data_IF_628697545479
#
_entry.id   IF_628697545479
#
_cell.length_a   1.000
_cell.length_b   1.000
_cell.length_c   1.000
_cell.angle_alpha   90.00
_cell.angle_beta   90.00
_cell.angle_gamma   90.00
#
_symmetry.space_group_name_H-M   'P 1'
#
loop_
_entity.id
_entity.type
_entity.pdbx_description
1 polymer ?
#
# COMPACT_ATOMS: atom_id res chain seq x y z
N UNK A 1 -17.22 -2.85 17.53
CA UNK A 1 -16.43 -3.42 16.28
C UNK A 1 -15.68 -4.84 16.69
N UNK A 2 -16.31 -5.68 16.11
CA UNK A 2 -15.42 -6.73 15.64
C UNK A 2 -14.17 -6.47 16.51
N UNK A 3 -13.67 -7.63 17.62
CA UNK A 3 -12.22 -7.66 17.83
C UNK A 3 -11.33 -8.08 16.42
N UNK A 4 -10.32 -7.00 15.97
CA UNK A 4 -9.35 -7.02 15.10
C UNK A 4 -7.97 -8.47 14.99
N UNK A 5 -8.62 -9.18 14.76
CA UNK A 5 -7.37 -10.37 14.96
C UNK A 5 -6.49 -10.76 13.89
N UNK A 6 -6.17 -9.74 12.80
CA UNK A 6 -5.41 -9.89 11.11
C UNK A 6 -4.13 -9.03 12.62
N UNK A 7 -2.74 -10.02 12.03
CA UNK A 7 -1.55 -8.97 11.95
C UNK A 7 -1.50 -7.28 11.76
N UNK A 8 -1.31 -7.13 12.72
CA UNK A 8 -0.74 -5.29 12.73
C UNK A 8 0.10 -5.18 11.88
N UNK A 9 0.26 -4.31 10.72
CA UNK A 9 1.28 -3.67 10.50
C UNK A 9 2.44 -3.49 11.56
N UNK A 10 3.81 -3.60 11.03
CA UNK A 10 4.95 -2.96 11.99
C UNK A 10 5.45 -1.59 11.37
N UNK A 11 5.27 -0.34 12.54
CA UNK A 11 5.52 0.74 12.04
C UNK A 11 7.00 1.13 12.11
N UNK A 12 7.55 1.67 11.06
CA UNK A 12 8.87 2.22 10.81
C UNK A 12 9.20 3.89 10.74
N UNK A 13 9.98 4.41 11.02
CA UNK A 13 9.91 5.82 10.55
C UNK A 13 9.37 6.30 9.48
N UNK A 14 9.97 5.41 8.07
CA UNK A 14 9.35 5.56 6.96
C UNK A 14 8.25 5.07 6.13
N UNK A 15 7.52 4.74 7.26
CA UNK A 15 6.33 4.06 7.20
C UNK A 15 5.31 4.64 7.93
N UNK A 16 5.76 5.50 8.66
CA UNK A 16 4.56 6.15 9.80
C UNK A 16 3.87 7.26 8.86
N UNK A 17 4.26 7.91 8.57
CA UNK A 17 2.90 8.92 7.87
C UNK A 17 2.06 7.87 7.08
N UNK A 18 2.52 6.95 6.14
CA UNK A 18 1.94 6.30 5.74
C UNK A 18 0.65 5.48 6.69
N UNK A 19 1.25 4.60 7.52
CA UNK A 19 -0.47 3.98 8.61
C UNK A 19 -1.05 5.26 9.51
N UNK A 20 -0.35 6.26 9.68
CA UNK A 20 -1.24 7.49 10.19
C UNK A 20 -2.15 7.92 9.13
N UNK A 21 -1.96 8.32 8.13
CA UNK A 21 -2.72 8.67 7.49
C UNK A 21 -4.27 7.40 6.54
N UNK A 22 -3.92 6.30 6.79
CA UNK A 22 -4.42 4.94 6.77
C UNK A 22 -5.75 5.23 7.48
N UNK A 23 -5.11 4.91 8.64
CA UNK A 23 -5.89 5.23 9.73
C UNK A 23 -7.12 6.22 10.00
N UNK A 24 -6.97 7.76 8.99
CA UNK A 24 -7.63 8.41 8.57
C UNK A 24 -8.41 8.44 7.33
N UNK A 25 -8.21 7.52 6.58
CA UNK A 25 -9.12 7.12 5.19
C UNK A 25 -8.37 7.83 3.73
N UNK A 26 -7.14 8.08 4.24
CA UNK A 26 -6.15 8.77 3.26
C UNK A 26 -5.10 7.72 2.66
N UNK A 27 -4.78 7.35 1.58
CA UNK A 27 -4.19 7.02 0.49
C UNK A 27 -2.83 7.98 0.48
N UNK A 28 -1.65 7.49 0.78
CA UNK A 28 -0.64 8.64 0.31
C UNK A 28 0.13 8.06 -0.18
N UNK A 29 1.11 8.34 -1.64
CA UNK A 29 2.26 7.69 -2.05
C UNK A 29 3.36 8.74 -1.82
N UNK A 30 4.84 8.29 -2.11
CA UNK A 30 5.76 9.30 -2.41
C UNK A 30 6.04 9.53 -3.61
N UNK A 31 6.16 10.96 -4.14
CA UNK A 31 7.02 11.52 -5.30
C UNK A 31 8.41 12.01 -4.93
N UNK A 32 9.54 12.06 -5.85
CA UNK A 32 10.32 12.54 -6.10
C UNK A 32 10.60 13.59 -7.02
N UNK A 33 10.99 14.64 -5.77
CA UNK A 33 10.97 16.24 -6.41
C UNK A 33 12.35 16.62 -7.65
N UNK A 34 13.24 15.54 -7.54
CA UNK A 34 14.36 15.50 -8.01
C UNK A 34 14.09 15.05 -9.71
N UNK A 35 13.40 13.71 -9.65
CA UNK A 35 13.28 12.95 -10.97
C UNK A 35 11.48 12.89 -11.28
N UNK A 36 10.93 13.09 -10.48
CA UNK A 36 9.29 13.20 -10.82
C UNK A 36 8.42 11.59 -10.70
N UNK A 37 9.55 11.06 -10.66
CA UNK A 37 8.67 9.20 -10.40
C UNK A 37 8.15 9.23 -9.13
N UNK A 38 7.08 8.39 -9.42
CA UNK A 38 5.93 8.24 -8.18
C UNK A 38 6.60 6.68 -7.61
N UNK A 39 6.50 6.80 -6.25
CA UNK A 39 6.89 5.35 -5.66
C UNK A 39 6.18 4.56 -4.93
N UNK A 40 5.90 3.60 -4.58
CA UNK A 40 5.45 2.58 -3.52
C UNK A 40 5.85 1.57 -3.56
N UNK A 41 6.58 0.30 -2.57
CA UNK A 41 6.29 1.26 -1.21
C UNK A 41 6.96 2.03 -0.40
N UNK A 42 6.67 2.54 0.67
CA UNK A 42 7.30 4.07 1.15
C UNK A 42 8.96 3.49 1.92
N UNK A 43 9.63 4.69 1.38
CA UNK A 43 11.07 4.50 1.17
C UNK A 43 11.56 6.36 1.67
N UNK A 44 13.30 6.05 2.48
CA UNK A 44 13.79 7.29 2.88
C UNK A 44 14.50 7.88 1.47
N UNK A 45 14.58 7.17 0.29
CA UNK A 45 15.25 7.35 -0.91
C UNK A 45 14.87 7.09 -1.98
N UNK A 46 14.64 7.68 -2.73
CA UNK A 46 13.83 7.69 -4.30
C UNK A 46 14.47 6.19 -5.15
N UNK A 47 13.93 4.84 -5.19
CA UNK A 47 14.33 4.09 -6.19
C UNK A 47 14.92 4.55 -7.31
N UNK A 48 14.66 5.32 -8.07
CA UNK A 48 14.54 5.49 -9.38
C UNK A 48 16.57 6.30 -9.07
N UNK A 49 16.63 7.52 -8.67
CA UNK A 49 17.56 7.84 -8.82
C UNK A 49 18.35 8.61 -7.48
N UNK A 50 17.99 7.74 -6.59
CA UNK A 50 18.56 8.06 -4.97
C UNK A 50 18.74 9.08 -4.31
N UNK A 51 18.03 10.20 -4.72
CA UNK A 51 17.58 11.45 -4.48
C UNK A 51 16.48 11.26 -2.80
N UNK A 52 17.40 11.93 -1.86
CA UNK A 52 16.08 12.14 -0.66
C UNK A 52 15.17 13.45 -0.50
N UNK A 53 14.94 13.71 -1.83
CA UNK A 53 14.16 14.80 -2.26
C UNK A 53 12.67 14.17 -2.65
N UNK A 54 12.19 13.72 -1.49
CA UNK A 54 10.64 12.78 -1.46
C UNK A 54 9.85 13.48 -0.57
N UNK A 55 8.51 13.65 -1.13
CA UNK A 55 7.39 14.20 -0.53
C UNK A 55 5.90 13.25 -1.08
N UNK A 56 5.45 13.16 0.21
CA UNK A 56 4.22 12.49 0.65
C UNK A 56 2.91 13.42 -0.54
N UNK A 57 2.37 12.71 -1.22
CA UNK A 57 1.21 13.42 -1.91
C UNK A 57 0.15 12.60 -1.54
N UNK A 58 -1.06 13.06 -1.79
CA UNK A 58 -2.52 12.24 -1.72
C UNK A 58 -2.90 11.58 -3.12
N UNK A 59 -2.78 10.24 -2.65
CA UNK A 59 -3.66 9.40 -4.39
C UNK A 59 -4.87 9.97 -4.70
N UNK A 60 -5.09 9.61 -5.96
CA UNK A 60 -6.16 9.67 -6.23
C UNK A 60 -7.42 8.74 -5.78
N UNK A 61 -6.46 7.86 -5.29
CA UNK A 61 -7.31 6.42 -4.82
C UNK A 61 -7.90 5.29 -5.83
N UNK A 62 -7.55 6.00 -7.50
CA UNK A 62 -8.30 5.50 -8.45
C UNK A 62 -6.74 4.47 -9.38
N UNK A 63 -7.49 3.37 -9.77
CA UNK A 63 -6.55 2.16 -10.05
C UNK A 63 -7.29 1.02 -11.10
N UNK A 64 -6.69 0.33 -11.54
CA UNK A 64 -6.98 -0.45 -12.58
C UNK A 64 -6.42 -2.01 -11.68
N UNK A 65 -7.50 -2.72 -11.83
CA UNK A 65 -6.56 -4.34 -11.56
C UNK A 65 -5.64 -4.69 -12.59
N UNK A 66 -4.93 -4.85 -12.34
CA UNK A 66 -3.34 -5.03 -13.07
C UNK A 66 -3.55 -6.77 -13.35
N UNK A 67 -3.72 -7.58 -12.09
CA UNK A 67 -4.69 -8.60 -12.04
C UNK A 67 -4.71 -9.19 -10.32
N UNK A 68 -5.33 -10.43 -10.55
CA UNK A 68 -5.52 -10.61 -8.94
C UNK A 68 -5.78 -12.38 -8.93
N UNK A 69 -5.68 -12.94 -7.69
CA UNK A 69 -6.09 -14.04 -7.37
C UNK A 69 -7.08 -14.18 -6.27
N UNK A 70 -7.48 -15.55 -6.42
CA UNK A 70 -8.58 -15.93 -5.37
C UNK A 70 -8.45 -16.84 -4.35
N UNK A 71 -8.08 -16.57 -3.22
CA UNK A 71 -7.14 -17.26 -2.18
C UNK A 71 -8.29 -18.02 -1.46
N UNK A 72 -8.23 -19.29 -2.13
CA UNK A 72 -9.40 -20.29 -0.87
C UNK A 72 -8.80 -21.13 0.26
N UNK A 73 -7.33 -20.79 0.21
CA UNK A 73 -6.48 -21.79 1.33
C UNK A 73 -5.59 -20.69 2.25
N UNK A 74 -5.65 -20.03 3.00
CA UNK A 74 -4.73 -19.46 4.21
C UNK A 74 -3.93 -20.03 5.11
N UNK A 75 -3.07 -20.15 5.82
CA UNK A 75 -3.58 -20.93 7.22
C UNK A 75 -2.88 -19.58 8.23
N UNK A 76 -2.45 -17.98 7.73
CA UNK A 76 -1.89 -17.36 8.34
C UNK A 76 -3.25 -16.66 9.73
N UNK A 77 -2.93 -16.87 10.99
CA UNK A 77 -4.08 -16.49 11.63
C UNK A 77 -4.76 -15.14 11.47
N UNK A 78 -6.13 -15.26 11.50
CA UNK A 78 -7.36 -13.93 11.08
C UNK A 78 -7.29 -13.93 9.67
N UNK A 79 -6.67 -15.01 8.90
CA UNK A 79 -7.31 -14.92 7.08
C UNK A 79 -7.86 -16.36 6.87
N UNK A 80 -7.50 -17.37 7.56
CA UNK A 80 -8.22 -18.85 7.90
C UNK A 80 -9.68 -17.99 7.77
N UNK A 81 -10.55 -17.68 8.25
CA UNK A 81 -11.83 -17.73 8.41
C UNK A 81 -12.32 -16.61 6.96
N UNK A 82 -11.68 -15.81 6.68
CA UNK A 82 -11.86 -15.16 5.58
C UNK A 82 -12.17 -15.61 4.05
N UNK A 83 -11.48 -16.72 4.26
CA UNK A 83 -11.22 -17.57 2.82
C UNK A 83 -12.50 -18.08 2.08
N UNK A 84 -13.19 -17.88 0.82
CA UNK A 84 -12.32 -17.08 0.18
C UNK A 84 -12.18 -15.63 -0.42
N UNK A 85 -11.34 -15.01 -0.19
CA UNK A 85 -10.86 -13.84 -0.34
C UNK A 85 -10.26 -13.65 -2.19
N UNK A 86 -10.19 -12.15 -2.38
CA UNK A 86 -9.60 -11.30 -3.41
C UNK A 86 -8.16 -10.96 -3.17
N UNK A 87 -7.48 -11.45 -3.42
CA UNK A 87 -5.81 -10.80 -3.44
C UNK A 87 -5.69 -10.01 -4.92
N UNK A 88 -5.73 -8.88 -4.99
CA UNK A 88 -5.78 -7.58 -6.14
C UNK A 88 -4.06 -6.79 -6.54
N UNK A 89 -3.74 -6.95 -7.31
CA UNK A 89 -2.55 -6.14 -7.96
C UNK A 89 -3.53 -4.80 -8.23
N UNK A 90 -3.42 -3.89 -7.75
CA UNK A 90 -4.02 -2.54 -8.63
C UNK A 90 -2.57 -1.59 -8.91
N UNK A 91 -2.76 -1.07 -10.01
CA UNK A 91 -1.86 -0.13 -10.83
C UNK A 91 -2.70 1.53 -10.86
N UNK A 92 -2.34 1.95 -9.96
CA UNK A 92 -2.49 3.59 -9.06
C UNK A 92 -2.69 4.47 -10.41
N UNK A 93 -3.34 5.05 -10.74
CA UNK A 93 -3.11 6.16 -11.85
C UNK A 93 -1.95 6.89 -12.07
N UNK A 94 -1.26 7.03 -10.67
CA UNK A 94 0.42 7.49 -10.63
C UNK A 94 1.18 6.65 -11.06
N UNK A 95 0.91 5.24 -11.89
CA UNK A 95 1.48 4.40 -12.11
C UNK A 95 2.00 3.60 -11.36
N UNK A 96 2.05 3.58 -10.00
CA UNK A 96 2.67 2.67 -9.17
C UNK A 96 1.21 1.95 -8.95
N UNK A 97 2.30 0.32 -8.69
CA UNK A 97 1.21 -1.04 -8.40
C UNK A 97 1.34 -1.29 -7.04
N UNK A 98 -0.06 -0.86 -6.47
CA UNK A 98 0.03 -1.88 -4.63
C UNK A 98 -0.85 -2.99 -4.23
N UNK A 99 -0.81 -4.11 -3.49
CA UNK A 99 -1.81 -4.76 -3.10
C UNK A 99 -2.83 -4.48 -2.05
N UNK A 100 -4.33 -4.61 -2.64
CA UNK A 100 -5.03 -4.85 -1.64
C UNK A 100 -6.43 -6.03 -1.95
N UNK A 101 -6.99 -6.00 -1.13
CA UNK A 101 -7.96 -7.36 -0.88
C UNK A 101 -9.77 -6.46 -0.83
N UNK A 102 -10.45 -7.62 -1.10
CA UNK A 102 -11.74 -7.37 -0.97
C UNK A 102 -12.41 -8.02 0.28
#
# INVERSE_FOLDING_TARGET
MPEWNKPLPTISGETKPYWDNCRRGRLLIQKCESCGEYQFYPRGICANCWSNDIQWITSSGKGTVWTFTVTYQNGTMGFAEDVPYVLALVELEEGVRMFTNK
#
